data_IF_998422846327
#
_entry.id   IF_998422846327
#
_cell.length_a   1.000
_cell.length_b   1.000
_cell.length_c   1.000
_cell.angle_alpha   90.00
_cell.angle_beta   90.00
_cell.angle_gamma   90.00
#
_symmetry.space_group_name_H-M   'P 1'
#
loop_
_entity.id
_entity.type
_entity.pdbx_description
1 polymer ?
#
# COMPACT_ATOMS: atom_id res chain seq x y z
N UNK A 1 9.17 8.04 -19.27
CA UNK A 1 9.31 9.06 -18.60
C UNK A 1 10.65 8.95 -19.56
N UNK A 2 11.35 10.21 -19.62
CA UNK A 2 12.35 10.66 -20.41
C UNK A 2 13.48 10.31 -19.80
N UNK A 3 14.78 9.42 -20.40
CA UNK A 3 15.75 9.32 -19.80
C UNK A 3 16.88 9.92 -19.01
N UNK A 4 16.96 9.78 -17.55
CA UNK A 4 17.81 10.52 -17.08
C UNK A 4 19.28 10.09 -16.67
N UNK A 5 20.49 10.41 -17.72
CA UNK A 5 21.17 9.95 -18.25
C UNK A 5 22.35 10.45 -17.29
N UNK A 6 23.23 9.92 -16.79
CA UNK A 6 24.18 10.04 -15.51
C UNK A 6 25.62 9.84 -15.44
N UNK A 7 26.61 11.08 -16.51
CA UNK A 7 28.11 10.26 -16.76
C UNK A 7 28.92 9.77 -15.21
N UNK A 8 29.27 9.27 -15.59
CA UNK A 8 29.99 8.55 -13.99
C UNK A 8 31.31 8.46 -14.11
N UNK A 9 32.16 8.20 -15.33
CA UNK A 9 33.37 7.67 -16.04
C UNK A 9 34.58 9.19 -14.69
N UNK A 10 34.21 10.45 -14.88
CA UNK A 10 34.71 11.37 -14.23
C UNK A 10 34.80 11.43 -12.36
N UNK A 11 33.82 11.01 -11.66
CA UNK A 11 33.09 10.77 -10.67
C UNK A 11 33.56 9.53 -9.85
N UNK A 12 33.79 8.71 -10.33
CA UNK A 12 33.15 7.25 -9.41
C UNK A 12 34.23 6.21 -10.35
N UNK A 13 35.30 6.46 -10.19
CA UNK A 13 36.53 5.98 -11.03
C UNK A 13 36.95 4.87 -9.96
N UNK A 14 37.34 5.13 -9.14
CA UNK A 14 37.74 4.25 -8.34
C UNK A 14 36.35 3.42 -7.16
N UNK A 15 36.95 2.32 -7.13
CA UNK A 15 35.64 1.76 -5.92
C UNK A 15 35.68 2.59 -4.36
N UNK A 16 34.74 2.78 -3.99
CA UNK A 16 34.69 3.58 -2.75
C UNK A 16 34.22 5.02 -3.01
N UNK A 17 33.91 5.49 -4.55
CA UNK A 17 33.81 6.86 -4.48
C UNK A 17 32.81 7.15 -4.36
N UNK A 18 31.67 8.21 -4.20
CA UNK A 18 30.37 8.33 -4.19
C UNK A 18 30.08 9.46 -5.00
N UNK A 19 29.23 9.78 -5.53
CA UNK A 19 28.45 11.17 -6.45
C UNK A 19 27.33 11.29 -6.24
N UNK A 20 27.12 12.23 -5.21
CA UNK A 20 25.60 12.63 -4.99
C UNK A 20 24.98 13.51 -6.65
N UNK A 21 23.51 12.91 -7.05
CA UNK A 21 23.10 13.56 -7.70
C UNK A 21 21.66 13.91 -7.52
N UNK A 22 21.27 15.25 -7.71
CA UNK A 22 19.98 15.47 -7.10
C UNK A 22 19.65 16.34 -8.48
N UNK A 23 18.28 16.08 -9.21
CA UNK A 23 17.46 16.79 -10.16
C UNK A 23 15.96 16.71 -10.21
N UNK A 24 15.51 17.03 -11.47
CA UNK A 24 13.56 17.04 -11.65
C UNK A 24 14.07 16.58 -12.56
N UNK A 25 13.09 15.92 -12.73
CA UNK A 25 12.04 15.41 -14.30
C UNK A 25 10.72 15.95 -14.66
N UNK A 26 10.56 16.52 -15.76
CA UNK A 26 9.64 16.95 -16.64
C UNK A 26 8.49 15.28 -16.59
N UNK A 27 7.39 14.88 -15.71
CA UNK A 27 6.89 13.80 -15.77
C UNK A 27 5.38 14.37 -16.21
N UNK A 28 4.65 13.86 -17.03
CA UNK A 28 3.45 14.43 -17.26
C UNK A 28 2.04 13.68 -16.42
N UNK A 29 2.71 12.07 -16.07
CA UNK A 29 1.43 11.57 -16.37
C UNK A 29 2.34 9.81 -15.94
N UNK A 30 1.56 8.69 -15.56
CA UNK A 30 1.76 7.62 -15.68
C UNK A 30 0.59 6.71 -15.11
N UNK A 31 0.52 5.68 -16.04
CA UNK A 31 -0.77 4.64 -15.35
C UNK A 31 -0.31 3.71 -14.68
N UNK A 32 -1.26 2.95 -13.96
CA UNK A 32 -1.42 1.90 -12.85
C UNK A 32 -2.54 1.43 -12.55
N UNK A 33 -2.20 -0.20 -13.47
CA UNK A 33 -3.61 -1.00 -13.37
C UNK A 33 -4.78 0.30 -13.94
N UNK A 34 -5.72 0.37 -13.97
CA UNK A 34 -6.60 1.04 -14.17
C UNK A 34 -6.99 2.53 -13.78
N UNK A 35 -5.91 2.91 -13.49
CA UNK A 35 -5.80 4.38 -12.45
C UNK A 35 -4.90 5.23 -13.66
N UNK A 36 -5.24 6.24 -14.17
CA UNK A 36 -4.37 7.59 -14.91
C UNK A 36 -4.06 8.39 -13.62
N UNK A 37 -3.00 8.80 -13.85
CA UNK A 37 -2.61 9.65 -12.59
C UNK A 37 -1.94 10.83 -13.43
N UNK A 38 -1.54 12.26 -12.85
CA UNK A 38 -0.89 13.17 -13.76
C UNK A 38 0.16 14.05 -12.54
N UNK A 39 1.18 14.24 -12.88
CA UNK A 39 2.41 14.75 -12.03
C UNK A 39 2.57 15.93 -12.47
N UNK A 40 1.67 16.91 -12.28
CA UNK A 40 1.74 18.42 -12.46
C UNK A 40 2.89 19.22 -12.60
N UNK A 41 3.67 18.74 -11.05
CA UNK A 41 5.06 19.61 -10.54
C UNK A 41 6.44 18.63 -11.38
N UNK A 42 5.86 17.27 -12.15
CA UNK A 42 7.21 16.29 -11.85
C UNK A 42 7.57 15.65 -10.93
N UNK A 43 9.13 14.91 -10.84
CA UNK A 43 9.59 14.81 -10.10
C UNK A 43 11.00 15.04 -9.56
N UNK A 44 11.18 15.19 -8.19
CA UNK A 44 12.26 15.61 -7.56
C UNK A 44 12.99 14.23 -7.51
N UNK A 45 14.32 14.19 -7.47
CA UNK A 45 15.44 13.20 -6.70
C UNK A 45 16.61 13.58 -5.75
N UNK A 46 16.90 12.63 -5.23
CA UNK A 46 17.90 13.17 -4.46
C UNK A 46 18.76 11.77 -4.48
N UNK A 47 19.70 11.69 -5.09
CA UNK A 47 20.92 9.96 -5.24
C UNK A 47 21.89 10.09 -5.36
N UNK A 48 22.65 8.99 -4.62
CA UNK A 48 23.71 8.88 -4.25
C UNK A 48 24.31 7.65 -4.58
N UNK A 49 25.06 7.89 -6.01
CA UNK A 49 25.69 6.47 -6.82
C UNK A 49 27.14 6.44 -5.99
N UNK A 50 27.12 5.11 -5.98
CA UNK A 50 28.59 4.69 -5.20
C UNK A 50 28.78 3.58 -6.16
N UNK A 51 30.35 3.43 -6.45
CA UNK A 51 31.10 2.38 -7.42
C UNK A 51 31.54 1.23 -6.13
N UNK A 52 30.68 0.21 -6.50
CA UNK A 52 30.86 -1.15 -4.97
C UNK A 52 32.29 -1.58 -5.54
N UNK A 53 32.92 -1.32 -6.90
CA UNK A 53 33.87 -1.81 -7.70
C UNK A 53 33.58 -3.35 -8.63
N UNK A 54 32.56 -3.84 -8.35
CA UNK A 54 31.32 -4.53 -9.48
C UNK A 54 30.97 -4.22 -10.14
N UNK A 55 30.30 -3.20 -9.74
CA UNK A 55 29.10 -2.09 -9.92
C UNK A 55 28.90 -0.85 -9.64
N UNK A 56 27.72 -0.16 -9.40
CA UNK A 56 27.58 1.39 -9.50
C UNK A 56 25.52 0.96 -8.14
N UNK A 57 25.55 1.37 -7.22
CA UNK A 57 25.14 1.49 -6.69
C UNK A 57 24.09 2.96 -6.50
N UNK A 58 23.22 2.89 -7.06
CA UNK A 58 21.80 4.29 -6.83
C UNK A 58 21.27 3.94 -5.85
N UNK A 59 21.52 4.76 -4.61
CA UNK A 59 20.51 5.02 -3.21
C UNK A 59 20.36 6.40 -2.75
N UNK A 60 18.86 6.78 -2.69
CA UNK A 60 18.47 8.14 -2.39
C UNK A 60 16.63 8.15 -2.15
N UNK A 61 16.28 9.37 -2.27
CA UNK A 61 14.66 9.71 -2.33
C UNK A 61 14.29 10.05 -3.83
N UNK A 62 12.94 9.86 -4.03
CA UNK A 62 12.39 10.55 -4.85
C UNK A 62 11.17 11.09 -3.95
N UNK A 63 10.79 12.10 -4.58
CA UNK A 63 9.58 13.19 -3.76
C UNK A 63 8.48 13.67 -5.44
N UNK A 64 7.55 13.21 -5.56
CA UNK A 64 6.07 13.48 -6.17
C UNK A 64 5.00 14.17 -5.68
N UNK A 65 4.28 15.13 -6.43
CA UNK A 65 2.98 15.24 -6.07
C UNK A 65 2.30 14.69 -7.40
N UNK A 66 1.00 13.58 -6.48
CA UNK A 66 0.63 12.83 -7.94
C UNK A 66 -0.61 13.17 -7.59
N UNK A 67 -1.40 13.51 -8.88
CA UNK A 67 -3.14 14.04 -8.84
C UNK A 67 -3.56 12.41 -9.38
N UNK A 68 -4.59 11.88 -8.68
CA UNK A 68 -5.37 10.97 -9.43
C UNK A 68 -6.84 10.84 -9.16
N UNK A 69 -7.89 10.16 -9.66
CA UNK A 69 -9.28 10.03 -9.12
C UNK A 69 -9.39 9.45 -8.02
N UNK A 70 -10.50 9.74 -6.91
CA UNK A 70 -10.80 8.79 -6.07
C UNK A 70 -11.93 7.88 -6.17
N UNK A 71 -11.36 6.55 -5.71
CA UNK A 71 -12.19 5.64 -6.11
C UNK A 71 -13.59 5.25 -5.44
N UNK A 72 -14.00 6.38 -4.54
CA UNK A 72 -14.75 6.44 -3.63
C UNK A 72 -15.85 7.30 -4.11
N UNK A 73 -15.49 8.85 -4.37
CA UNK A 73 -16.44 9.82 -4.76
C UNK A 73 -15.73 10.51 -6.27
N UNK A 74 -14.80 10.19 -7.29
CA UNK A 74 -14.74 10.73 -8.60
C UNK A 74 -14.00 11.90 -8.47
N UNK A 75 -13.64 12.49 -7.19
CA UNK A 75 -12.84 13.81 -6.94
C UNK A 75 -11.28 13.43 -7.21
N UNK A 76 -10.79 14.59 -7.38
CA UNK A 76 -9.59 14.93 -7.70
C UNK A 76 -8.77 14.22 -6.27
N UNK A 77 -7.49 13.45 -6.21
CA UNK A 77 -7.43 12.92 -5.14
C UNK A 77 -5.88 13.43 -4.97
N UNK A 78 -4.94 14.14 -4.43
CA UNK A 78 -3.45 14.56 -4.32
C UNK A 78 -3.12 13.94 -3.28
N UNK A 79 -1.85 13.09 -4.02
CA UNK A 79 -1.01 11.73 -3.25
C UNK A 79 0.50 12.28 -3.26
N UNK A 80 1.17 12.57 -1.90
CA UNK A 80 2.50 13.24 -1.75
C UNK A 80 3.12 11.48 -1.82
N UNK A 81 3.89 11.57 -3.05
CA UNK A 81 5.14 10.44 -2.68
C UNK A 81 6.36 10.46 -2.54
N UNK A 82 7.03 10.09 -1.12
CA UNK A 82 8.60 9.73 -0.81
C UNK A 82 8.72 8.68 -0.80
N UNK A 83 9.81 8.25 -1.45
CA UNK A 83 9.85 6.44 -1.72
C UNK A 83 11.22 6.92 -1.88
N UNK A 84 12.33 5.44 -1.30
CA UNK A 84 13.51 5.32 -1.47
C UNK A 84 13.54 4.73 -2.55
N UNK A 85 15.02 4.79 -3.12
CA UNK A 85 15.51 4.29 -4.28
C UNK A 85 16.54 3.84 -3.82
N UNK A 86 16.79 1.83 -4.29
CA UNK A 86 17.63 1.25 -4.51
C UNK A 86 18.11 0.66 -5.62
N UNK A 87 18.78 0.79 -6.54
CA UNK A 87 18.91 0.04 -7.03
C UNK A 87 20.75 -0.19 -7.44
N UNK A 88 20.68 -1.29 -8.40
CA UNK A 88 22.22 -2.06 -8.49
C UNK A 88 22.25 -2.04 -10.02
N UNK A 89 23.35 -1.04 -10.61
CA UNK A 89 23.83 -1.40 -12.36
C UNK A 89 25.03 -1.63 -11.31
N UNK A 90 25.14 -3.78 -12.77
CA UNK A 90 26.11 -3.77 -12.95
C UNK A 90 27.28 -3.68 -13.91
N UNK A 91 28.40 -3.67 -13.89
CA UNK A 91 29.14 -3.67 -15.16
C UNK A 91 29.50 -4.18 -16.40
N UNK A 92 29.18 -5.53 -15.92
CA UNK A 92 29.16 -6.62 -16.52
C UNK A 92 28.06 -8.09 -16.37
N UNK A 93 27.20 -8.45 -17.01
CA UNK A 93 26.29 -9.71 -16.68
C UNK A 93 26.68 -10.77 -16.39
N UNK A 94 26.47 -11.51 -15.17
CA UNK A 94 27.46 -12.39 -14.65
C UNK A 94 27.52 -13.92 -15.94
N UNK A 95 28.05 -14.77 -15.61
CA UNK A 95 27.92 -15.77 -17.10
C UNK A 95 26.89 -16.82 -16.76
N UNK A 96 26.52 -17.22 -17.87
CA UNK A 96 25.28 -18.12 -17.98
C UNK A 96 26.15 -19.29 -17.02
N UNK A 97 26.27 -19.80 -16.75
CA UNK A 97 27.25 -20.96 -15.82
C UNK A 97 27.42 -20.74 -14.70
N UNK A 98 27.33 -19.51 -14.15
CA UNK A 98 27.10 -19.31 -12.65
C UNK A 98 25.67 -18.76 -12.07
N UNK A 99 25.04 -18.68 -13.62
CA UNK A 99 23.23 -18.43 -13.19
C UNK A 99 22.39 -19.96 -12.89
N UNK A 100 22.03 -19.97 -11.83
CA UNK A 100 21.19 -20.83 -11.78
C UNK A 100 20.03 -20.84 -12.58
N UNK A 101 19.28 -22.49 -12.66
CA UNK A 101 18.08 -22.08 -13.85
C UNK A 101 17.43 -21.32 -13.04
N UNK A 102 16.48 -20.77 -12.23
CA UNK A 102 15.46 -19.86 -11.61
C UNK A 102 16.05 -18.33 -11.49
N UNK A 103 17.27 -18.06 -12.07
CA UNK A 103 17.76 -17.04 -12.14
C UNK A 103 17.48 -16.41 -13.91
N UNK A 104 17.41 -16.93 -14.85
CA UNK A 104 17.06 -16.69 -16.22
C UNK A 104 16.00 -15.45 -16.57
N UNK A 105 15.11 -15.63 -15.57
CA UNK A 105 13.96 -14.24 -15.36
C UNK A 105 14.41 -13.10 -14.85
N UNK A 106 15.92 -12.74 -14.21
CA UNK A 106 16.00 -11.64 -13.86
C UNK A 106 16.32 -10.77 -14.42
N UNK A 107 15.86 -9.63 -14.68
CA UNK A 107 15.95 -8.15 -15.33
C UNK A 107 17.05 -7.37 -14.60
N UNK A 108 18.70 -7.46 -15.17
CA UNK A 108 19.17 -7.01 -14.43
C UNK A 108 19.98 -5.45 -15.00
N UNK A 109 19.53 -4.70 -14.13
CA UNK A 109 20.27 -2.91 -14.73
C UNK A 109 21.70 -2.68 -15.03
N UNK A 110 21.97 -2.29 -16.10
CA UNK A 110 23.24 -2.30 -16.57
C UNK A 110 24.31 -0.94 -16.71
N UNK A 111 25.42 -0.80 -16.26
CA UNK A 111 26.05 0.26 -17.05
C UNK A 111 26.29 0.05 -18.27
N UNK A 112 25.97 1.44 -19.05
CA UNK A 112 26.41 2.02 -20.38
C UNK A 112 28.45 2.05 -20.31
N UNK A 113 28.89 1.42 -20.54
CA UNK A 113 30.60 0.72 -20.57
C UNK A 113 30.81 1.84 -21.96
N UNK A 114 29.91 2.27 -22.69
CA UNK A 114 30.89 2.93 -24.21
C UNK A 114 30.54 3.99 -24.02
N UNK A 115 29.65 4.52 -23.10
CA UNK A 115 29.45 6.18 -22.55
C UNK A 115 29.63 6.64 -21.04
N UNK A 116 30.21 5.24 -20.62
CA UNK A 116 30.08 5.58 -19.08
C UNK A 116 28.92 6.18 -18.19
N UNK A 117 27.33 5.64 -18.64
CA UNK A 117 26.57 6.19 -18.34
C UNK A 117 25.72 5.29 -17.32
N UNK A 118 25.27 6.03 -16.55
CA UNK A 118 23.43 5.19 -15.96
C UNK A 118 22.21 5.82 -16.46
N UNK A 119 21.30 5.52 -16.27
CA UNK A 119 19.90 5.80 -16.45
C UNK A 119 19.21 5.84 -15.36
N UNK A 120 18.99 7.12 -14.54
CA UNK A 120 18.30 6.90 -13.01
C UNK A 120 17.08 6.65 -13.40
N UNK A 121 16.42 7.21 -14.94
CA UNK A 121 14.53 6.67 -15.25
C UNK A 121 13.93 5.99 -14.81
N UNK A 122 14.38 4.53 -15.05
CA UNK A 122 14.02 3.48 -14.95
C UNK A 122 13.47 3.25 -12.56
N UNK A 123 14.44 3.53 -11.99
CA UNK A 123 14.62 3.08 -10.35
C UNK A 123 13.66 4.55 -10.17
N UNK A 124 13.71 5.68 -10.27
CA UNK A 124 12.89 6.68 -10.26
C UNK A 124 11.85 6.77 -10.54
N UNK A 125 11.33 6.28 -11.63
CA UNK A 125 9.77 5.91 -12.14
C UNK A 125 9.31 4.52 -11.18
N UNK A 126 9.93 3.67 -11.31
CA UNK A 126 9.77 2.20 -10.35
C UNK A 126 9.34 2.62 -8.72
N UNK A 127 10.44 3.52 -8.03
CA UNK A 127 10.02 3.80 -6.67
C UNK A 127 8.88 4.45 -6.88
N UNK A 128 8.26 5.46 -7.75
CA UNK A 128 7.29 6.40 -7.27
C UNK A 128 6.00 5.65 -8.01
N UNK A 129 6.15 4.40 -8.61
CA UNK A 129 5.12 3.54 -8.89
C UNK A 129 4.91 2.57 -7.47
N UNK A 130 5.87 2.25 -7.01
CA UNK A 130 5.99 1.53 -6.05
C UNK A 130 5.06 2.14 -4.82
N UNK A 131 5.34 3.08 -4.65
CA UNK A 131 4.82 4.17 -3.25
C UNK A 131 3.23 4.56 -3.95
N UNK A 132 2.77 4.38 -4.83
CA UNK A 132 1.74 4.52 -5.36
C UNK A 132 0.56 3.80 -4.86
N UNK A 133 -0.39 4.11 -3.79
CA UNK A 133 -1.57 3.11 -3.31
C UNK A 133 -2.50 2.75 -4.42
N UNK A 134 -2.50 0.98 -3.90
CA UNK A 134 -3.57 1.00 -5.03
C UNK A 134 -5.30 1.32 -4.62
N UNK A 135 -5.78 1.65 -3.64
CA UNK A 135 -6.84 2.51 -3.62
C UNK A 135 -6.33 3.96 -3.46
N UNK A 136 -7.05 4.48 -4.17
CA UNK A 136 -6.60 5.84 -3.93
C UNK A 136 -7.87 7.28 -3.48
N UNK A 137 -7.41 7.98 -2.86
CA UNK A 137 -8.62 8.31 -1.53
C UNK A 137 -8.14 9.80 -1.65
N UNK A 138 -8.92 10.86 -2.04
CA UNK A 138 -9.06 12.27 -1.89
C UNK A 138 -8.83 13.15 -0.25
N UNK A 139 -9.05 12.07 0.33
CA UNK A 139 -8.72 12.37 2.14
C UNK A 139 -8.97 10.72 2.43
N UNK A 140 -8.52 10.41 3.84
CA UNK A 140 -7.91 8.98 4.27
C UNK A 140 -10.35 8.77 5.17
N UNK A 141 -11.07 9.63 5.48
CA UNK A 141 -12.15 9.81 5.74
C UNK A 141 -13.32 10.21 4.42
N UNK A 142 -12.58 9.91 3.46
CA UNK A 142 -13.97 10.37 2.18
C UNK A 142 -14.96 9.21 2.24
N UNK A 143 -16.15 9.78 2.26
CA UNK A 143 -17.54 9.02 2.81
C UNK A 143 -17.91 8.33 0.86
N UNK A 144 -17.55 8.85 0.07
CA UNK A 144 -17.64 8.38 -0.72
C UNK A 144 -19.25 8.57 -2.00
N UNK A 145 -19.40 7.94 -3.04
CA UNK A 145 -21.12 8.32 -3.27
C UNK A 145 -22.01 7.77 -2.44
N UNK A 146 -23.42 7.82 -2.30
CA UNK A 146 -24.36 6.95 -1.94
C UNK A 146 -24.80 6.32 -3.12
N UNK A 147 -25.05 4.98 -2.75
CA UNK A 147 -25.20 3.46 -3.79
C UNK A 147 -26.48 3.69 -4.19
N UNK A 148 -27.52 4.60 -4.13
CA UNK A 148 -28.97 4.64 -4.04
C UNK A 148 -29.14 6.13 -5.58
N UNK A 149 -28.57 7.18 -5.36
CA UNK A 149 -28.70 8.08 -5.62
C UNK A 149 -27.24 8.61 -6.38
N UNK A 150 -26.44 8.44 -5.71
CA UNK A 150 -24.89 9.12 -6.26
C UNK A 150 -24.30 10.22 -6.21
N UNK A 151 -25.21 10.93 -4.96
CA UNK A 151 -24.84 12.33 -4.45
C UNK A 151 -23.44 12.03 -3.32
N UNK A 152 -22.30 12.94 -3.91
CA UNK A 152 -21.50 12.86 -3.03
C UNK A 152 -21.66 12.80 -1.27
N UNK A 153 -21.42 12.28 -0.22
CA UNK A 153 -21.96 11.86 0.91
C UNK A 153 -21.01 13.07 1.31
N UNK A 154 -19.68 13.27 0.58
CA UNK A 154 -18.47 14.16 1.95
C UNK A 154 -19.43 16.01 1.53
N UNK A 155 -20.18 15.99 0.68
CA UNK A 155 -20.97 17.24 0.34
C UNK A 155 -22.09 17.36 1.74
N UNK A 156 -22.86 16.34 2.38
CA UNK A 156 -24.01 16.57 2.84
C UNK A 156 -24.53 15.12 2.82
N UNK A 157 -25.45 15.10 3.60
CA UNK A 157 -26.57 13.83 3.42
C UNK A 157 -27.78 14.12 2.63
N UNK A 158 -27.80 12.79 1.68
CA UNK A 158 -28.71 12.67 0.92
C UNK A 158 -30.30 12.34 1.62
N UNK A 159 -30.50 12.16 2.87
CA UNK A 159 -31.07 11.40 3.18
C UNK A 159 -32.37 9.76 2.42
N UNK A 160 -30.88 9.24 1.44
CA UNK A 160 -31.15 7.76 0.94
C UNK A 160 -30.68 6.85 2.24
N UNK A 161 -30.24 7.21 3.45
CA UNK A 161 -30.32 6.00 4.13
C UNK A 161 -31.36 6.23 5.07
N UNK A 162 -32.22 7.33 5.53
CA UNK A 162 -33.54 6.64 5.94
C UNK A 162 -34.24 7.00 5.36
N UNK A 163 -34.54 6.71 4.07
CA UNK A 163 -35.51 6.88 2.61
C UNK A 163 -35.49 5.39 2.51
N UNK A 164 -34.47 4.71 2.33
CA UNK A 164 -34.19 3.28 1.63
C UNK A 164 -33.50 2.61 3.18
N UNK A 165 -33.92 2.13 4.33
CA UNK A 165 -33.57 1.74 5.39
C UNK A 165 -33.16 0.32 5.02
N UNK A 166 -33.04 -1.07 5.70
CA UNK A 166 -32.49 -2.59 4.97
C UNK A 166 -33.56 -3.46 4.58
N UNK A 167 -34.43 -2.26 3.80
CA UNK A 167 -35.53 -2.64 2.26
C UNK A 167 -34.42 -3.80 1.56
N UNK A 168 -34.43 -5.00 2.17
CA UNK A 168 -33.66 -5.88 1.04
C UNK A 168 -34.42 -6.06 0.27
N UNK A 169 -34.39 -6.23 -1.12
CA UNK A 169 -35.55 -6.70 -2.17
C UNK A 169 -35.64 -8.46 -1.81
N UNK A 170 -36.85 -8.66 -1.81
CA UNK A 170 -37.19 -10.32 -1.19
C UNK A 170 -36.78 -11.40 -2.43
N UNK A 171 -36.53 -10.40 -3.43
CA UNK A 171 -36.63 -11.17 -4.84
C UNK A 171 -34.69 -11.25 -5.26
N UNK A 172 -33.86 -10.66 -4.70
CA UNK A 172 -32.51 -10.74 -4.36
C UNK A 172 -32.17 -11.85 -4.54
N UNK A 173 -30.87 -12.21 -5.28
CA UNK A 173 -30.56 -13.61 -5.08
C UNK A 173 -29.62 -13.69 -3.53
N UNK A 174 -29.08 -12.23 -2.88
CA UNK A 174 -28.02 -12.31 -1.91
C UNK A 174 -29.18 -12.08 -0.80
N UNK A 175 -30.84 -11.98 -0.53
CA UNK A 175 -31.52 -11.62 0.44
C UNK A 175 -31.52 -12.67 1.36
N UNK A 176 -30.93 -14.28 1.05
CA UNK A 176 -30.63 -14.73 2.00
C UNK A 176 -29.19 -14.38 3.08
N UNK A 177 -28.64 -14.07 2.44
CA UNK A 177 -27.37 -12.93 3.46
C UNK A 177 -27.89 -12.27 4.40
N UNK A 178 -29.19 -12.13 4.74
CA UNK A 178 -29.90 -11.15 6.08
C UNK A 178 -30.49 -12.08 7.07
N UNK A 179 -30.54 -13.24 6.50
CA UNK A 179 -30.71 -14.47 7.51
C UNK A 179 -29.31 -14.34 8.16
N UNK A 180 -28.54 -15.38 7.71
CA UNK A 180 -26.99 -15.38 7.88
C UNK A 180 -26.76 -14.31 8.96
N UNK A 181 -26.93 -12.97 8.86
CA UNK A 181 -26.63 -11.87 9.84
C UNK A 181 -27.06 -11.72 10.95
N UNK A 182 -28.40 -12.33 10.91
CA UNK A 182 -29.56 -12.42 12.19
C UNK A 182 -29.08 -13.49 13.00
N UNK A 183 -28.92 -14.99 12.44
CA UNK A 183 -28.46 -15.93 12.93
C UNK A 183 -27.06 -16.28 13.81
N UNK A 184 -26.12 -15.39 13.02
CA UNK A 184 -24.67 -15.36 13.84
C UNK A 184 -25.16 -14.08 15.16
N UNK A 185 -25.82 -13.21 14.93
CA UNK A 185 -26.13 -12.10 16.42
C UNK A 185 -26.91 -12.96 17.48
N UNK A 186 -27.87 -14.01 16.61
CA UNK A 186 -28.56 -14.70 18.06
C UNK A 186 -27.69 -15.95 18.65
N UNK A 187 -26.64 -16.36 17.79
CA UNK A 187 -25.96 -17.58 18.80
C UNK A 187 -24.70 -16.80 19.38
N UNK A 188 -24.26 -15.68 18.77
CA UNK A 188 -23.60 -14.79 19.35
C UNK A 188 -24.07 -14.48 21.62
N UNK A 189 -25.23 -13.85 21.09
CA UNK A 189 -26.33 -13.71 21.86
C UNK A 189 -26.24 -15.03 23.30
N UNK A 190 -26.91 -16.17 22.69
CA UNK A 190 -26.42 -17.85 23.43
C UNK A 190 -25.76 -17.78 24.29
N UNK A 191 -24.71 -17.82 23.19
CA UNK A 191 -23.23 -17.92 23.76
C UNK A 191 -22.73 -17.63 24.83
N UNK A 192 -22.93 -16.08 24.89
CA UNK A 192 -22.69 -15.43 25.82
C UNK A 192 -23.46 -15.27 27.18
N UNK A 193 -25.07 -15.65 26.84
CA UNK A 193 -25.72 -16.00 28.20
C UNK A 193 -25.00 -17.50 28.60
N UNK A 194 -24.84 -18.50 27.98
CA UNK A 194 -24.52 -19.98 28.36
C UNK A 194 -23.24 -19.65 29.26
N UNK A 195 -22.27 -18.99 29.05
CA UNK A 195 -21.29 -18.26 29.72
C UNK A 195 -21.38 -17.60 31.03
N UNK A 196 -22.57 -16.56 30.91
CA UNK A 196 -22.50 -15.72 31.94
C UNK A 196 -23.74 -16.76 33.14
N UNK A 197 -24.30 -17.71 32.72
CA UNK A 197 -25.05 -18.96 33.65
C UNK A 197 -23.65 -20.26 34.40
N UNK A 198 -23.06 -20.12 33.68
CA UNK A 198 -21.70 -21.18 33.86
C UNK A 198 -20.95 -20.05 35.23
N UNK A 199 -21.07 -19.28 34.78
CA UNK A 199 -19.76 -18.19 35.91
C UNK A 199 -20.30 -17.90 36.92
N UNK A 200 -22.21 -17.80 36.77
CA UNK A 200 -23.04 -18.06 38.24
C UNK A 200 -22.84 -19.23 38.69
N UNK A 201 -22.98 -20.25 38.31
CA UNK A 201 -23.15 -21.36 38.77
C UNK A 201 -21.89 -21.47 39.55
N UNK A 202 -20.74 -21.41 38.82
CA UNK A 202 -19.57 -21.05 39.29
C UNK A 202 -19.60 -20.88 41.30
N UNK A 203 -19.98 -19.50 40.80
CA UNK A 203 -19.78 -18.52 42.24
C UNK A 203 -20.26 -19.08 43.31
N UNK A 204 -21.23 -19.74 43.04
CA UNK A 204 -22.36 -20.37 43.99
C UNK A 204 -21.74 -21.69 44.19
N UNK A 205 -20.93 -22.13 43.93
CA UNK A 205 -20.54 -23.75 43.89
C UNK A 205 -19.46 -23.41 44.87
N UNK A 206 -18.32 -21.99 44.73
CA UNK A 206 -17.31 -21.91 45.22
C UNK A 206 -17.90 -21.51 46.45
N UNK A 207 -19.31 -20.49 46.74
CA UNK A 207 -19.72 -20.14 47.89
C UNK A 207 -20.06 -20.80 49.01
N UNK A 208 -20.36 -22.18 48.55
CA UNK A 208 -21.27 -23.40 49.08
C UNK A 208 -20.00 -23.93 50.09
N UNK A 209 -18.83 -24.19 48.84
CA UNK A 209 -17.25 -24.73 48.98
C UNK A 209 -16.80 -23.94 50.27
N UNK A 210 -16.62 -23.16 50.12
CA UNK A 210 -15.95 -22.01 51.35
C UNK A 210 -16.89 -21.75 52.59
N UNK A 211 -18.12 -21.70 52.53
CA UNK A 211 -19.02 -21.90 54.10
C UNK A 211 -19.02 -23.16 54.80
N UNK A 212 -18.82 -24.39 53.96
CA UNK A 212 -18.82 -25.91 53.77
C UNK A 212 -17.46 -26.02 55.30
N UNK A 213 -16.21 -24.99 54.50
CA UNK A 213 -14.86 -25.42 55.01
C UNK A 213 -14.97 -24.35 56.38
N UNK A 214 -15.65 -23.62 56.60
CA UNK A 214 -15.90 -22.80 58.05
C UNK A 214 -16.44 -23.06 59.17
N UNK A 215 -17.04 -24.92 58.81
CA UNK A 215 -18.07 -25.50 59.55
C UNK A 215 -17.48 -26.01 60.53
N UNK A 216 -16.38 -26.85 60.01
CA UNK A 216 -15.84 -28.03 60.25
C UNK A 216 -14.51 -27.35 61.71
N UNK A 217 -14.52 -26.02 62.02
CA UNK A 217 -13.73 -25.77 63.03
C UNK A 217 -14.65 -25.37 64.10
N UNK A 218 -15.75 -26.52 64.60
CA UNK A 218 -16.07 -26.36 65.85
C UNK A 218 -16.34 -27.57 66.73
#
# INVERSE_FOLDING_TARGET
MKPIIVHIDDHLALPGDTWPVSGHVDVHGYGLGDHDFSVPDGIDYDIVLTNTGDGILATGIVKADVLGTCDRCLDEARISIASEVDEYFLFELPDASEQSDDEDDVDFSLVDRENGTVDLAGPVNAAVIMETPFVVLCREDCKGLCPHCGANLNEGDCGCAEAHGDDIDPTNPFSVLAQLKRDVAEGEVEERAAQDAADEAAAEAWAEAMDAAEGDES
#
